data_IF_072179981939
#
_entry.id   IF_072179981939
#
_cell.length_a   1.000
_cell.length_b   1.000
_cell.length_c   1.000
_cell.angle_alpha   90.00
_cell.angle_beta   90.00
_cell.angle_gamma   90.00
#
_symmetry.space_group_name_H-M   'P 1'
#
loop_
_entity.id
_entity.type
_entity.pdbx_description
1 polymer ?
#
# COMPACT_ATOMS: atom_id res chain seq x y z
N UNK A 1 63.46 4.30 17.51
CA UNK A 1 63.16 3.24 16.80
C UNK A 1 64.27 3.55 15.57
N UNK A 2 63.84 1.71 14.98
CA UNK A 2 64.82 2.06 13.92
C UNK A 2 64.38 1.62 12.68
N UNK A 3 64.87 1.84 11.39
CA UNK A 3 64.24 1.92 10.21
C UNK A 3 62.83 0.74 10.06
N UNK A 4 63.63 -0.09 10.18
CA UNK A 4 62.45 -1.64 10.28
C UNK A 4 61.87 -2.02 11.10
N UNK A 5 61.89 -1.28 12.34
CA UNK A 5 60.50 -1.23 13.04
C UNK A 5 59.41 -0.33 12.30
N UNK A 6 59.74 1.20 11.73
CA UNK A 6 59.25 1.94 11.06
C UNK A 6 58.38 0.61 10.08
N UNK A 7 59.45 0.36 9.49
CA UNK A 7 58.89 -0.60 7.76
C UNK A 7 57.72 -1.34 8.45
N UNK A 8 57.81 -2.39 9.30
CA UNK A 8 57.06 -3.02 10.22
C UNK A 8 55.97 -2.76 10.66
N UNK A 9 55.53 -1.73 11.03
CA UNK A 9 54.24 -0.88 11.52
C UNK A 9 54.13 -0.16 10.26
N UNK A 10 54.90 -0.05 9.73
CA UNK A 10 53.89 0.56 8.00
C UNK A 10 53.02 -0.20 7.40
N UNK A 11 53.77 -1.59 7.22
CA UNK A 11 53.23 -3.20 6.53
C UNK A 11 51.66 -3.38 7.85
N UNK A 12 52.03 -3.47 8.61
CA UNK A 12 51.05 -3.92 9.36
C UNK A 12 49.34 -3.13 9.44
N UNK A 13 49.75 -1.68 9.31
CA UNK A 13 49.01 -0.92 9.05
C UNK A 13 48.17 -1.12 7.66
N UNK A 14 48.86 -1.02 6.74
CA UNK A 14 49.05 -1.15 5.39
C UNK A 14 47.35 -2.47 5.30
N UNK A 15 48.28 -3.61 5.61
CA UNK A 15 47.74 -4.71 6.06
C UNK A 15 46.38 -4.61 6.48
N UNK A 16 46.06 -4.11 7.97
CA UNK A 16 44.69 -3.63 8.38
C UNK A 16 43.61 -2.77 7.47
N UNK A 17 44.25 -1.78 7.35
CA UNK A 17 43.32 -0.82 6.23
C UNK A 17 42.99 -1.54 4.67
N UNK A 18 43.65 -2.68 4.26
CA UNK A 18 43.13 -3.43 2.84
C UNK A 18 42.17 -4.24 3.51
N UNK A 19 42.35 -5.24 4.66
CA UNK A 19 41.51 -6.24 4.96
C UNK A 19 39.93 -5.16 5.64
N UNK A 20 40.17 -3.95 6.10
CA UNK A 20 39.45 -3.21 6.05
C UNK A 20 38.38 -2.68 5.13
N UNK A 21 39.24 -2.83 3.84
CA UNK A 21 38.60 -2.18 2.60
C UNK A 21 37.51 -3.17 2.02
N UNK A 22 38.44 -4.72 2.39
CA UNK A 22 37.63 -5.83 1.44
C UNK A 22 36.20 -5.85 2.28
N UNK A 23 35.82 -6.03 3.74
CA UNK A 23 35.64 -6.49 4.38
C UNK A 23 34.29 -5.06 4.42
N UNK A 24 34.45 -4.13 4.05
CA UNK A 24 33.42 -2.67 3.47
C UNK A 24 32.94 -2.75 2.33
N UNK A 25 33.42 -3.74 1.30
CA UNK A 25 33.06 -4.01 -0.23
C UNK A 25 32.53 -5.19 -0.41
N UNK A 26 32.63 -5.94 0.92
CA UNK A 26 31.82 -7.43 0.99
C UNK A 26 30.63 -7.08 1.37
N UNK A 27 30.42 -5.98 2.69
CA UNK A 27 28.85 -5.44 3.37
C UNK A 27 28.14 -4.91 1.69
N UNK A 28 29.21 -4.40 1.60
CA UNK A 28 28.31 -2.91 0.36
C UNK A 28 27.72 -4.07 -0.70
N UNK A 29 28.46 -5.05 -1.07
CA UNK A 29 28.29 -6.00 -2.27
C UNK A 29 26.90 -6.40 -1.97
N UNK A 30 26.97 -7.35 -0.64
CA UNK A 30 25.53 -8.32 -0.38
C UNK A 30 24.24 -7.11 0.00
N UNK A 31 24.88 -5.64 0.08
CA UNK A 31 23.60 -4.89 0.25
C UNK A 31 23.36 -4.66 -0.93
N UNK A 32 23.63 -4.30 -1.95
CA UNK A 32 23.57 -4.45 -2.98
C UNK A 32 22.13 -5.37 -3.87
N UNK A 33 23.20 -6.74 -3.94
CA UNK A 33 22.71 -7.85 -4.05
C UNK A 33 21.45 -8.24 -3.20
N UNK A 34 21.20 -8.31 -2.25
CA UNK A 34 19.98 -7.90 -1.65
C UNK A 34 18.77 -7.14 -2.03
N UNK A 35 19.51 -5.72 -2.56
CA UNK A 35 18.72 -4.57 -3.15
C UNK A 35 17.91 -4.77 -4.22
N UNK A 36 18.91 -6.03 -5.00
CA UNK A 36 18.35 -6.26 -6.65
C UNK A 36 17.75 -7.04 -6.49
N UNK A 37 17.82 -8.04 -5.31
CA UNK A 37 16.87 -9.52 -5.55
C UNK A 37 15.50 -9.08 -5.10
N UNK A 38 15.21 -8.21 -4.33
CA UNK A 38 14.10 -7.33 -3.56
C UNK A 38 13.23 -6.42 -4.76
N UNK A 39 14.06 -5.83 -5.70
CA UNK A 39 13.41 -5.01 -6.75
C UNK A 39 12.92 -6.02 -7.86
N UNK A 40 13.69 -7.27 -7.99
CA UNK A 40 13.42 -8.21 -8.79
C UNK A 40 12.31 -8.75 -8.79
N UNK A 41 12.00 -8.99 -7.16
CA UNK A 41 10.85 -9.53 -6.44
C UNK A 41 9.56 -8.72 -6.56
N UNK A 42 9.77 -7.86 -6.81
CA UNK A 42 8.81 -6.23 -6.82
C UNK A 42 8.42 -6.27 -8.29
N UNK A 43 9.39 -6.53 -9.36
CA UNK A 43 9.50 -5.93 -10.33
C UNK A 43 8.03 -6.83 -11.08
N UNK A 44 8.53 -7.75 -10.76
CA UNK A 44 6.98 -8.80 -11.51
C UNK A 44 5.84 -8.71 -11.09
N UNK A 45 5.35 -7.89 -10.17
CA UNK A 45 3.73 -7.57 -9.49
C UNK A 45 3.59 -6.10 -9.55
N UNK A 46 5.10 -5.19 -9.53
CA UNK A 46 4.38 -3.65 -9.68
C UNK A 46 3.46 -2.91 -10.28
N UNK A 47 3.17 -3.37 -11.93
CA UNK A 47 2.98 -2.97 -12.47
C UNK A 47 1.31 -3.04 -12.66
N UNK A 48 1.05 -4.28 -12.39
CA UNK A 48 0.01 -5.17 -11.67
C UNK A 48 -0.66 -4.63 -10.12
N UNK A 49 -0.02 -4.32 -9.49
CA UNK A 49 -0.40 -4.05 -8.14
C UNK A 49 -0.55 -2.39 -8.49
N UNK A 50 -0.24 -1.82 -9.31
CA UNK A 50 -0.09 -0.16 -9.16
C UNK A 50 -1.44 0.06 -10.09
N UNK A 51 -2.02 -0.58 -11.00
CA UNK A 51 -2.98 -0.80 -11.51
C UNK A 51 -4.43 -1.55 -10.97
N UNK A 52 -4.43 -2.42 -10.32
CA UNK A 52 -5.04 -2.93 -9.53
C UNK A 52 -5.76 -1.87 -8.80
N UNK A 53 -4.91 -1.19 -7.74
CA UNK A 53 -4.78 -0.39 -6.35
C UNK A 53 -5.87 0.74 -7.38
N UNK A 54 -5.11 1.33 -8.47
CA UNK A 54 -5.76 2.72 -8.80
C UNK A 54 -7.29 2.39 -9.73
N UNK A 55 -7.39 0.67 -10.47
CA UNK A 55 -8.42 0.44 -10.88
C UNK A 55 -9.87 0.19 -9.84
N UNK A 56 -9.39 -0.14 -8.67
CA UNK A 56 -10.50 -0.44 -7.57
C UNK A 56 -10.93 1.06 -7.11
N UNK A 57 -10.19 2.08 -6.75
CA UNK A 57 -10.56 3.18 -6.61
C UNK A 57 -11.31 4.11 -7.71
N UNK A 58 -10.84 4.03 -9.02
CA UNK A 58 -11.12 4.81 -9.96
C UNK A 58 -12.70 4.17 -10.44
N UNK A 59 -12.98 2.84 -10.52
CA UNK A 59 -14.30 2.15 -10.19
C UNK A 59 -15.49 2.52 -9.63
N UNK A 60 -14.80 2.48 -8.05
CA UNK A 60 -15.58 3.20 -6.93
C UNK A 60 -16.05 4.30 -7.13
N UNK A 61 -15.55 5.62 -8.16
CA UNK A 61 -15.87 6.71 -8.45
C UNK A 61 -16.41 6.77 -9.16
N UNK A 62 -16.55 6.08 -10.28
CA UNK A 62 -17.59 5.50 -11.56
C UNK A 62 -19.04 5.02 -10.78
N UNK A 63 -18.93 3.89 -10.54
CA UNK A 63 -19.97 3.48 -9.54
C UNK A 63 -20.93 4.89 -9.09
N UNK A 64 -20.23 5.69 -7.81
CA UNK A 64 -21.47 6.47 -7.24
C UNK A 64 -21.48 7.31 -8.25
N UNK A 65 -21.10 8.36 -9.10
CA UNK A 65 -21.23 8.64 -10.31
C UNK A 65 -22.71 8.09 -10.85
N UNK A 66 -22.02 6.92 -11.75
CA UNK A 66 -23.41 6.27 -12.41
C UNK A 66 -24.53 6.58 -11.33
N UNK A 67 -24.66 6.21 -10.24
CA UNK A 67 -25.53 5.29 -9.39
C UNK A 67 -26.51 7.04 -9.67
N UNK A 68 -25.78 8.13 -9.05
CA UNK A 68 -26.35 9.30 -8.80
C UNK A 68 -26.84 9.78 -10.01
N UNK A 69 -26.57 9.54 -11.38
CA UNK A 69 -27.30 9.91 -12.95
C UNK A 69 -27.92 8.99 -13.27
N UNK A 70 -28.54 8.10 -12.71
CA UNK A 70 -29.78 7.13 -13.30
C UNK A 70 -28.99 5.99 -14.16
N UNK A 71 -27.52 5.93 -14.37
CA UNK A 71 -26.82 5.42 -15.11
C UNK A 71 -27.00 4.00 -15.14
N UNK A 72 -26.93 3.21 -16.37
CA UNK A 72 -26.40 1.94 -15.80
C UNK A 72 -25.23 1.89 -15.08
N UNK A 73 -25.44 1.21 -13.82
CA UNK A 73 -24.61 0.28 -12.33
C UNK A 73 -23.96 -0.83 -13.05
N UNK A 74 -24.57 -1.69 -13.27
CA UNK A 74 -24.34 -3.45 -13.15
C UNK A 74 -23.10 -3.96 -13.84
N UNK A 75 -22.63 -2.77 -14.82
CA UNK A 75 -21.15 -3.48 -15.46
C UNK A 75 -19.66 -2.57 -14.36
N UNK A 76 -20.15 -1.66 -14.04
CA UNK A 76 -19.55 -1.01 -13.11
C UNK A 76 -18.99 -1.96 -11.85
N UNK A 77 -20.07 -1.80 -11.79
CA UNK A 77 -20.19 -3.03 -10.25
C UNK A 77 -19.38 -4.43 -10.66
N UNK A 78 -19.62 -5.02 -11.75
CA UNK A 78 -18.74 -6.28 -11.93
C UNK A 78 -17.05 -6.00 -12.54
N UNK A 79 -16.81 -4.60 -13.04
CA UNK A 79 -15.76 -4.25 -13.10
C UNK A 79 -15.20 -4.13 -11.83
N UNK A 80 -15.85 -3.36 -10.60
CA UNK A 80 -15.21 -3.11 -9.39
C UNK A 80 -14.75 -4.44 -8.91
N UNK A 81 -16.02 -5.48 -8.81
CA UNK A 81 -16.01 -6.55 -8.43
C UNK A 81 -14.37 -7.53 -8.59
N UNK A 82 -14.12 -7.18 -10.04
CA UNK A 82 -13.04 -7.84 -10.81
C UNK A 82 -11.83 -7.22 -10.25
N UNK A 83 -11.33 -6.12 -9.99
CA UNK A 83 -10.39 -5.86 -9.71
C UNK A 83 -10.38 -5.92 -8.09
N UNK A 84 -11.63 -6.22 -7.05
CA UNK A 84 -11.50 -6.39 -5.60
C UNK A 84 -10.47 -7.96 -5.42
N UNK A 85 -11.05 -8.58 -6.59
CA UNK A 85 -10.75 -9.88 -7.01
C UNK A 85 -9.22 -10.31 -7.22
N UNK A 86 -8.86 -9.65 -8.00
CA UNK A 86 -7.20 -9.13 -8.86
C UNK A 86 -6.65 -8.49 -7.52
N UNK A 87 -7.14 -7.11 -6.77
CA UNK A 87 -6.43 -7.00 -5.45
C UNK A 87 -5.94 -7.87 -4.77
N UNK A 88 -7.05 -8.69 -4.00
CA UNK A 88 -6.69 -9.99 -3.29
C UNK A 88 -5.76 -11.30 -3.45
N UNK A 89 -5.31 -11.43 -4.89
CA UNK A 89 -4.18 -11.97 -5.48
C UNK A 89 -3.28 -11.24 -5.15
N UNK A 90 -3.37 -9.96 -5.77
CA UNK A 90 -1.79 -9.40 -5.66
C UNK A 90 -1.59 -9.55 -4.38
N UNK A 91 -2.56 -9.05 -3.28
CA UNK A 91 -2.42 -8.85 -1.92
C UNK A 91 -1.47 -10.28 -1.52
N UNK A 92 -1.70 -11.44 -1.90
CA UNK A 92 -1.52 -12.86 -1.76
C UNK A 92 -0.26 -13.19 -2.00
N UNK A 93 0.18 -12.57 -3.69
CA UNK A 93 1.62 -12.75 -4.07
C UNK A 93 2.66 -11.76 -3.59
N UNK A 94 1.88 -10.48 -2.82
CA UNK A 94 2.68 -9.59 -2.65
C UNK A 94 2.93 -9.56 -0.94
N UNK A 95 2.46 -10.32 -0.14
CA UNK A 95 2.48 -10.24 1.77
C UNK A 95 3.83 -10.48 2.11
N UNK A 96 4.69 -11.25 1.44
CA UNK A 96 6.16 -11.10 1.98
C UNK A 96 7.13 -9.85 1.88
N UNK A 97 6.84 -9.55 0.22
CA UNK A 97 7.85 -8.36 -0.34
C UNK A 97 7.28 -6.93 0.28
N UNK A 98 6.19 -6.69 0.83
CA UNK A 98 5.38 -5.86 1.50
C UNK A 98 4.56 -5.98 2.46
N UNK A 99 5.38 -6.27 3.29
CA UNK A 99 5.11 -6.44 4.81
C UNK A 99 4.88 -5.51 5.14
N UNK A 100 3.76 -5.20 6.45
CA UNK A 100 3.14 -4.14 7.07
C UNK A 100 1.99 -2.88 6.16
N UNK A 101 1.96 -3.53 4.97
CA UNK A 101 1.03 -3.11 4.82
C UNK A 101 -0.41 -3.70 3.74
N UNK A 102 -0.41 -5.34 4.36
CA UNK A 102 -1.19 -5.89 3.85
C UNK A 102 -2.25 -5.66 4.00
N UNK A 103 -3.00 -5.08 5.58
CA UNK A 103 -4.00 -4.68 6.10
C UNK A 103 -4.77 -3.52 5.55
N UNK A 104 -4.33 -2.73 4.72
CA UNK A 104 -4.68 -1.74 3.48
C UNK A 104 -4.83 -1.85 2.68
N UNK A 105 -4.25 -3.33 1.96
CA UNK A 105 -4.91 -3.75 0.60
C UNK A 105 -5.82 -4.67 0.51
N UNK A 106 -6.19 -4.93 2.19
CA UNK A 106 -7.52 -5.39 2.44
C UNK A 106 -8.88 -5.19 2.53
N UNK A 107 -8.41 -3.59 3.21
CA UNK A 107 -9.39 -3.06 3.31
C UNK A 107 -9.64 -2.71 2.07
N UNK A 108 -8.98 -1.91 0.97
CA UNK A 108 -9.17 -1.48 0.18
C UNK A 108 -9.82 -2.15 -0.75
N UNK A 109 -9.77 -3.68 -0.95
CA UNK A 109 -10.23 -4.60 -1.39
C UNK A 109 -11.75 -4.96 -1.14
N UNK A 110 -12.08 -3.82 0.05
CA UNK A 110 -13.80 -4.16 0.55
C UNK A 110 -14.45 -3.01 -0.06
N UNK A 111 -13.57 -1.62 -0.76
CA UNK A 111 -14.29 -0.55 -0.85
C UNK A 111 -15.59 -0.80 -1.90
N UNK A 112 -15.93 -1.53 -3.08
CA UNK A 112 -16.33 -1.77 -3.81
C UNK A 112 -17.53 -2.38 -3.09
N UNK A 113 -17.86 -3.17 -1.95
CA UNK A 113 -19.19 -3.28 -1.45
C UNK A 113 -19.23 -1.96 -0.21
N UNK A 114 -18.62 -1.78 -0.07
CA UNK A 114 -18.89 -0.04 1.49
C UNK A 114 -19.45 0.77 0.11
N UNK A 115 -18.83 1.14 -0.78
CA UNK A 115 -19.74 2.41 -1.79
C UNK A 115 -20.67 1.87 -2.71
N UNK A 116 -20.80 0.48 -2.89
CA UNK A 116 -22.21 -0.21 -3.26
C UNK A 116 -23.59 -0.01 -2.53
N UNK A 117 -23.32 0.15 -0.84
CA UNK A 117 -23.85 0.31 0.19
C UNK A 117 -24.26 1.51 0.20
N UNK A 118 -23.49 2.73 0.04
CA UNK A 118 -23.73 4.03 0.12
C UNK A 118 -23.96 4.57 -1.03
N UNK A 119 -23.98 4.17 -2.18
CA UNK A 119 -24.16 4.93 -3.23
C UNK A 119 -25.50 5.66 -3.36
N UNK A 120 -26.48 5.70 -2.57
CA UNK A 120 -27.76 6.55 -2.41
C UNK A 120 -27.52 7.26 -1.45
N UNK A 121 -26.74 7.72 -1.49
CA UNK A 121 -26.22 8.86 -0.10
C UNK A 121 -24.90 9.27 -0.75
N UNK A 122 -25.02 10.58 -1.51
CA UNK A 122 -23.94 11.16 -2.64
C UNK A 122 -22.55 11.50 -1.38
N UNK A 123 -23.01 11.88 -0.17
CA UNK A 123 -22.08 12.51 0.84
C UNK A 123 -21.56 11.28 1.30
N UNK A 124 -22.44 10.27 1.84
CA UNK A 124 -21.54 9.57 2.67
C UNK A 124 -20.85 8.89 1.69
N UNK A 125 -20.95 8.50 0.36
CA UNK A 125 -20.19 8.14 -0.47
C UNK A 125 -19.10 8.50 -1.09
N UNK A 126 -19.16 9.95 -0.80
CA UNK A 126 -17.95 10.78 -1.26
C UNK A 126 -16.77 10.81 -0.10
N UNK A 127 -17.39 10.91 1.11
CA UNK A 127 -16.38 10.77 2.34
C UNK A 127 -15.61 9.05 2.42
N UNK A 128 -16.36 8.30 1.84
CA UNK A 128 -15.58 6.93 1.83
C UNK A 128 -14.80 7.26 0.63
N UNK A 129 -14.84 7.26 -0.56
CA UNK A 129 -14.17 7.62 -1.63
C UNK A 129 -12.86 8.63 -1.27
N UNK A 130 -13.03 9.72 -0.28
CA UNK A 130 -11.60 10.33 0.24
C UNK A 130 -11.05 9.58 0.64
N UNK A 131 -11.45 8.99 1.91
CA UNK A 131 -10.76 8.27 2.56
C UNK A 131 -10.03 6.81 2.17
N UNK A 132 -10.60 6.57 1.06
CA UNK A 132 -10.10 5.43 -0.32
C UNK A 132 -8.58 5.85 -1.13
N UNK A 133 -9.04 7.07 -1.19
CA UNK A 133 -8.01 7.92 -2.16
C UNK A 133 -6.46 8.14 -1.17
N UNK A 134 -6.81 8.74 0.08
CA UNK A 134 -6.35 8.77 1.00
C UNK A 134 -5.25 7.33 1.20
N UNK A 135 -5.88 6.31 1.58
CA UNK A 135 -5.59 4.74 1.80
C UNK A 135 -4.59 4.89 0.25
N UNK A 136 -4.80 4.96 -0.96
CA UNK A 136 -4.50 4.73 -2.38
C UNK A 136 -2.86 5.59 -2.24
N UNK A 137 -2.84 6.69 -2.14
CA UNK A 137 -1.94 7.75 -1.86
C UNK A 137 -0.73 6.73 -0.97
N UNK A 138 -1.24 6.81 0.13
CA UNK A 138 -0.08 5.79 1.10
C UNK A 138 0.35 4.64 0.84
N UNK A 139 -0.53 3.78 -0.09
CA UNK A 139 -0.23 2.28 -0.92
C UNK A 139 0.87 3.02 -1.45
N UNK A 140 0.49 3.37 -2.61
CA UNK A 140 1.64 3.74 -3.75
C UNK A 140 2.85 4.25 -2.99
N UNK A 141 2.75 5.25 -2.36
CA UNK A 141 3.48 5.56 -1.50
C UNK A 141 4.64 4.48 -0.69
N UNK A 142 4.40 3.99 0.07
CA UNK A 142 4.90 2.58 0.54
C UNK A 142 5.73 1.43 -0.55
N UNK A 143 4.94 1.49 -1.30
CA UNK A 143 5.12 0.48 -2.28
C UNK A 143 6.10 0.81 -3.49
N UNK A 144 6.10 2.47 -3.92
CA UNK A 144 7.42 3.43 -4.65
C UNK A 144 8.36 3.28 -3.42
N UNK A 145 8.55 4.00 -2.28
CA UNK A 145 9.33 3.52 -1.37
C UNK A 145 10.46 2.16 -1.69
N UNK A 146 9.40 1.47 -1.33
CA UNK A 146 10.16 0.05 -1.09
C UNK A 146 10.75 -0.47 -2.50
N UNK A 147 10.26 -0.09 -3.63
CA UNK A 147 10.95 -0.35 -4.85
C UNK A 147 12.13 0.58 -5.33
N UNK A 148 12.10 2.12 -5.11
CA UNK A 148 13.56 2.59 -5.20
C UNK A 148 14.72 2.28 -4.31
N UNK A 149 13.93 2.02 -3.03
CA UNK A 149 15.42 1.49 -2.48
C UNK A 149 15.31 0.15 -1.95
N UNK A 150 14.82 -0.87 -2.69
CA UNK A 150 15.14 -2.21 -2.60
C UNK A 150 15.03 -2.84 -1.37
N UNK A 151 14.16 -2.09 -0.38
CA UNK A 151 14.04 -2.49 0.60
C UNK A 151 12.08 -2.96 1.31
N UNK A 152 11.96 -3.95 2.20
CA UNK A 152 10.65 -3.45 2.48
C UNK A 152 10.54 -2.65 2.98
N UNK A 153 9.12 -2.14 3.18
CA UNK A 153 8.53 -0.77 3.17
C UNK A 153 8.76 -0.25 4.84
N UNK A 154 9.37 1.15 4.89
CA UNK A 154 9.73 1.41 5.90
C UNK A 154 8.61 1.67 7.30
N UNK A 155 8.61 1.20 8.52
CA UNK A 155 7.49 1.31 9.81
C UNK A 155 6.75 2.67 9.36
N UNK A 156 7.36 3.52 9.00
CA UNK A 156 6.86 5.14 9.10
C UNK A 156 5.55 4.97 7.99
N UNK A 157 5.92 4.08 6.73
CA UNK A 157 5.34 4.21 5.72
C UNK A 157 4.15 3.23 5.83
N UNK A 158 4.53 1.76 6.45
CA UNK A 158 3.57 1.28 7.04
C UNK A 158 2.36 1.72 7.76
N UNK A 159 2.72 2.61 8.75
CA UNK A 159 1.90 3.20 9.94
C UNK A 159 1.25 4.45 9.33
N UNK A 160 1.63 4.98 7.72
CA UNK A 160 1.05 5.91 7.31
C UNK A 160 -0.44 5.07 6.46
N UNK A 161 0.06 4.13 6.27
CA UNK A 161 -1.33 2.96 5.39
C UNK A 161 -1.79 2.21 6.77
N UNK A 162 -1.59 2.12 7.55
CA UNK A 162 -2.78 1.66 8.53
C UNK A 162 -3.49 2.47 9.18
N UNK A 163 -2.83 3.89 9.40
CA UNK A 163 -3.47 5.01 9.88
C UNK A 163 -4.88 5.36 8.82
N UNK A 164 -4.68 5.47 7.14
CA UNK A 164 -5.49 5.73 6.46
C UNK A 164 -6.32 4.57 6.01
N UNK A 165 -5.94 3.17 6.15
CA UNK A 165 -6.90 2.21 6.76
C UNK A 165 -7.96 1.92 7.66
N UNK A 166 -7.37 2.64 8.91
CA UNK A 166 -8.46 3.06 9.98
C UNK A 166 -9.16 4.09 9.78
N UNK A 167 -9.09 5.20 9.21
CA UNK A 167 -9.76 6.18 9.02
C UNK A 167 -10.97 5.84 7.57
N UNK A 168 -10.31 5.46 7.12
CA UNK A 168 -11.71 4.74 5.79
C UNK A 168 -12.65 3.81 7.00
N UNK A 169 -11.82 2.56 7.91
CA UNK A 169 -12.86 2.00 8.23
C UNK A 169 -14.12 2.73 9.36
N UNK A 170 -13.53 3.59 9.66
CA UNK A 170 -13.76 4.57 10.98
C UNK A 170 -15.17 5.57 9.89
N UNK A 171 -15.35 6.26 9.12
CA UNK A 171 -15.86 6.72 8.24
C UNK A 171 -16.52 5.73 7.84
N UNK A 172 -16.65 4.38 7.05
CA UNK A 172 -17.44 3.81 6.95
C UNK A 172 -18.14 3.22 7.95
N UNK A 173 -18.08 2.92 9.04
CA UNK A 173 -18.80 2.62 10.03
C UNK A 173 -19.86 3.75 10.64
N UNK A 174 -19.34 4.98 10.38
CA UNK A 174 -20.03 6.42 11.10
C UNK A 174 -21.15 6.58 10.15
N UNK A 175 -20.78 6.02 8.79
CA UNK A 175 -21.50 6.37 7.44
C UNK A 175 -23.01 4.92 7.98
N UNK A 176 -22.63 4.14 8.22
CA UNK A 176 -23.47 2.86 9.02
C UNK A 176 -24.21 3.22 9.51
N UNK A 177 -23.57 3.74 10.71
CA UNK A 177 -24.29 4.39 12.57
C UNK A 177 -25.60 5.59 11.65
N UNK A 178 -24.85 6.70 11.15
CA UNK A 178 -25.74 7.38 10.76
C UNK A 178 -27.47 6.65 9.87
N UNK A 179 -27.04 5.88 9.13
CA UNK A 179 -27.85 5.04 8.54
C UNK A 179 -28.73 4.42 8.66
N UNK A 180 -28.81 3.30 10.12
CA UNK A 180 -29.50 3.32 10.88
C UNK A 180 -30.50 3.87 11.87
N UNK A 181 -29.90 4.93 12.27
CA UNK A 181 -30.62 6.52 12.89
C UNK A 181 -31.63 6.70 12.27
N UNK A 182 -31.12 7.08 10.86
CA UNK A 182 -32.22 7.54 10.21
C UNK A 182 -33.34 6.68 9.80
N UNK A 183 -32.96 5.63 9.81
CA UNK A 183 -33.79 4.55 9.30
C UNK A 183 -34.76 4.21 10.61
N UNK A 184 -34.26 4.07 11.91
CA UNK A 184 -35.53 4.28 13.14
C UNK A 184 -36.50 5.19 13.44
N UNK A 185 -35.62 6.29 13.49
CA UNK A 185 -36.40 7.69 13.29
C UNK A 185 -38.12 7.81 12.09
N UNK A 186 -37.91 7.14 10.84
CA UNK A 186 -38.22 7.17 9.97
C UNK A 186 -39.62 6.03 10.28
N UNK A 187 -39.39 4.67 10.90
CA UNK A 187 -40.27 4.27 11.45
C UNK A 187 -40.90 4.25 12.70
N UNK A 188 -40.37 5.14 13.89
CA UNK A 188 -41.01 5.87 14.87
C UNK A 188 -42.09 6.84 14.49
N UNK A 189 -42.19 7.45 12.97
CA UNK A 189 -43.04 8.55 12.53
C UNK A 189 -44.35 7.60 11.57
N UNK A 190 -44.21 6.45 11.51
CA UNK A 190 -45.18 5.85 10.67
C UNK A 190 -46.39 5.29 11.68
#
# INVERSE_FOLDING_TARGET
MTKEELTLVAAAVAAGASLFSVLLGILGQKGAEFRAAHRQLMGEYLEDLGRVIHESVATAHVLVKKANHGGNVQGWRERADRATRELGEMRRRARYSLWGIDEGLRDLSRLSSWVAHNYSYPDKAERILEAAESLRCALDEAIRSSYKKGKPPAQAKCRAVQRAARDLRTVYAETMRSKLEEQDDDAENL
#
